data_IF_585918920245
#
_entry.id   IF_585918920245
#
_cell.length_a   1.000
_cell.length_b   1.000
_cell.length_c   1.000
_cell.angle_alpha   90.00
_cell.angle_beta   90.00
_cell.angle_gamma   90.00
#
_symmetry.space_group_name_H-M   'P 1'
#
loop_
_entity.id
_entity.type
_entity.pdbx_description
1 polymer ?
#
# COMPACT_ATOMS: atom_id res chain seq x y z
N UNK A 1 -5.62 50.64 -44.00
CA UNK A 1 -4.62 49.97 -42.68
C UNK A 1 -5.63 49.07 -42.37
N UNK A 2 -5.09 47.65 -42.39
CA UNK A 2 -5.40 46.56 -42.29
C UNK A 2 -4.67 46.11 -41.03
N UNK A 3 -5.51 45.71 -39.62
CA UNK A 3 -4.84 45.57 -38.72
C UNK A 3 -5.18 43.70 -38.69
N UNK A 4 -3.94 42.97 -38.85
CA UNK A 4 -4.05 41.75 -38.46
C UNK A 4 -4.01 40.99 -37.24
N UNK A 5 -4.71 40.53 -36.63
CA UNK A 5 -5.11 40.01 -35.21
C UNK A 5 -4.37 38.61 -35.36
N UNK A 6 -3.21 38.50 -35.01
CA UNK A 6 -2.59 37.08 -34.54
C UNK A 6 -3.14 36.28 -33.36
N UNK A 7 -3.94 35.34 -33.51
CA UNK A 7 -4.42 35.05 -32.28
C UNK A 7 -3.25 33.76 -31.76
N UNK A 8 -3.20 34.30 -30.58
CA UNK A 8 -2.08 33.39 -29.63
C UNK A 8 -2.42 32.07 -29.52
N UNK A 9 -2.48 30.84 -30.62
CA UNK A 9 -3.33 29.25 -29.97
C UNK A 9 -2.12 28.83 -29.01
N UNK A 10 -2.68 29.08 -27.90
CA UNK A 10 -1.84 27.98 -26.54
C UNK A 10 -2.56 26.58 -26.66
N UNK A 11 -1.32 26.11 -27.62
CA UNK A 11 -1.65 24.74 -27.18
C UNK A 11 -1.46 24.29 -26.33
N UNK A 12 -2.54 23.70 -25.64
CA UNK A 12 -1.97 22.53 -24.20
C UNK A 12 -1.78 21.61 -24.31
N UNK A 13 -0.70 21.99 -23.71
CA UNK A 13 0.22 20.97 -23.69
C UNK A 13 -0.95 19.54 -23.28
N UNK A 14 -0.84 18.51 -23.77
CA UNK A 14 -1.32 17.52 -23.35
C UNK A 14 -0.47 16.51 -22.35
N UNK A 15 -0.64 16.71 -21.13
CA UNK A 15 0.05 16.22 -20.62
C UNK A 15 0.58 14.59 -21.02
N UNK A 16 1.85 14.29 -21.27
CA UNK A 16 2.34 12.50 -21.21
C UNK A 16 2.16 11.75 -19.83
N UNK A 17 2.10 10.78 -20.43
CA UNK A 17 1.81 9.86 -19.43
C UNK A 17 3.71 9.96 -18.56
N UNK A 18 3.56 9.99 -17.21
CA UNK A 18 5.34 10.06 -16.37
C UNK A 18 5.05 8.92 -15.35
N UNK A 19 6.56 8.73 -15.07
CA UNK A 19 7.02 7.90 -14.50
C UNK A 19 7.41 8.19 -13.04
N UNK A 20 7.19 7.97 -12.32
CA UNK A 20 7.46 8.31 -10.79
C UNK A 20 8.23 7.46 -10.12
N UNK A 21 9.03 7.69 -9.18
CA UNK A 21 9.89 6.73 -8.50
C UNK A 21 9.11 6.59 -6.89
N UNK A 22 8.95 5.83 -6.80
CA UNK A 22 7.68 5.76 -5.15
C UNK A 22 8.86 4.87 -3.93
N UNK A 23 9.07 5.68 -3.22
CA UNK A 23 10.21 5.28 -2.17
C UNK A 23 9.19 5.65 -0.82
N UNK A 24 10.11 5.26 0.61
CA UNK A 24 9.57 6.28 1.57
C UNK A 24 10.01 7.79 1.68
N UNK A 25 9.09 8.75 2.43
CA UNK A 25 8.95 9.88 2.13
C UNK A 25 8.58 10.46 3.41
N UNK A 26 8.88 11.69 3.93
CA UNK A 26 8.21 12.31 5.25
C UNK A 26 6.92 11.70 4.68
N UNK A 27 5.91 12.02 6.09
CA UNK A 27 4.61 11.86 5.91
C UNK A 27 3.91 10.63 5.35
N UNK A 28 4.67 10.05 4.93
CA UNK A 28 4.56 8.63 4.25
C UNK A 28 4.39 7.62 5.01
N UNK A 29 3.41 6.57 4.33
CA UNK A 29 3.62 5.08 5.22
C UNK A 29 2.83 4.06 4.28
N UNK A 30 3.00 2.82 5.02
CA UNK A 30 2.33 1.84 4.41
C UNK A 30 2.19 0.55 6.09
N UNK A 31 0.82 0.70 6.16
CA UNK A 31 0.64 -0.08 7.54
C UNK A 31 -0.70 -0.83 7.40
N UNK A 32 -0.55 -1.67 7.98
CA UNK A 32 -1.03 -2.87 8.36
C UNK A 32 -1.27 -2.69 9.66
N UNK A 33 -2.86 -2.91 9.70
CA UNK A 33 -3.80 -3.40 11.17
C UNK A 33 -4.37 -4.71 11.38
N UNK A 34 -4.13 -5.09 12.12
CA UNK A 34 -4.25 -6.55 12.52
C UNK A 34 -4.96 -6.87 13.76
N UNK A 35 -6.71 -6.68 13.72
CA UNK A 35 -7.67 -6.43 14.96
C UNK A 35 -7.35 -7.70 15.91
N UNK A 36 -7.41 -7.74 16.99
CA UNK A 36 -7.62 -8.54 18.10
C UNK A 36 -8.85 -9.37 18.28
N UNK A 37 -8.83 -10.25 18.54
CA UNK A 37 -10.06 -11.16 19.05
C UNK A 37 -10.10 -11.72 20.35
N UNK A 38 -10.98 -12.21 21.11
CA UNK A 38 -11.60 -12.85 22.94
C UNK A 38 -10.87 -11.93 23.34
N UNK A 39 -10.19 -11.88 24.41
CA UNK A 39 -9.72 -10.86 25.70
C UNK A 39 -9.28 -10.09 25.26
N UNK A 40 -8.73 -9.22 23.98
CA UNK A 40 -7.99 -8.12 23.77
C UNK A 40 -9.01 -7.67 22.89
N UNK A 41 -10.42 -8.10 22.22
CA UNK A 41 -11.20 -7.53 21.43
C UNK A 41 -11.49 -5.87 21.49
N UNK A 42 -11.76 -5.61 20.32
CA UNK A 42 -11.12 -3.61 20.41
C UNK A 42 -9.32 -3.25 20.35
N UNK A 43 -8.79 -3.94 20.78
CA UNK A 43 -7.38 -3.94 20.14
C UNK A 43 -6.79 -4.26 18.90
N UNK A 44 -5.83 -3.70 18.52
CA UNK A 44 -5.31 -4.20 17.14
C UNK A 44 -3.59 -3.67 17.39
N UNK A 45 -3.21 -4.70 16.51
CA UNK A 45 -1.52 -4.74 16.34
C UNK A 45 -1.12 -3.85 15.21
N UNK A 46 -0.66 -2.70 15.09
CA UNK A 46 -0.50 -1.85 14.19
C UNK A 46 1.03 -1.87 13.40
N UNK A 47 1.23 -2.47 12.33
CA UNK A 47 2.43 -2.66 11.30
C UNK A 47 2.79 -1.63 10.80
N UNK A 48 4.56 -0.96 10.53
CA UNK A 48 4.60 -0.20 9.42
C UNK A 48 5.65 -0.92 8.82
N UNK A 49 5.29 -0.77 7.33
CA UNK A 49 6.12 -1.38 6.79
C UNK A 49 7.69 -0.15 6.50
N UNK A 50 8.46 0.47 7.26
CA UNK A 50 9.57 1.28 6.53
C UNK A 50 10.16 1.42 5.29
N UNK A 51 10.59 0.36 4.67
CA UNK A 51 11.27 0.44 3.36
C UNK A 51 10.48 -0.36 2.58
N UNK A 52 9.91 0.08 1.33
CA UNK A 52 10.05 -0.08 0.00
C UNK A 52 9.85 0.39 -0.58
N UNK A 53 10.10 0.04 -2.41
CA UNK A 53 10.03 0.95 -3.37
C UNK A 53 9.41 0.29 -4.74
N UNK A 54 9.16 1.30 -5.00
CA UNK A 54 8.30 0.73 -6.55
C UNK A 54 8.32 2.40 -7.73
N UNK A 55 7.81 1.91 -8.60
CA UNK A 55 7.25 2.70 -10.00
C UNK A 55 5.80 2.94 -9.85
N UNK A 56 5.19 4.35 -10.57
CA UNK A 56 4.02 4.76 -10.99
C UNK A 56 4.18 5.31 -12.33
N UNK A 57 3.76 4.76 -13.19
CA UNK A 57 2.99 5.24 -14.69
C UNK A 57 2.21 5.68 -14.44
N UNK A 58 1.75 7.08 -14.58
CA UNK A 58 0.65 7.44 -14.17
C UNK A 58 0.05 8.58 -15.66
N UNK A 59 -0.76 8.25 -16.19
CA UNK A 59 -1.17 8.89 -17.66
C UNK A 59 -2.92 9.49 -17.02
N UNK A 60 -2.54 11.10 -16.59
CA UNK A 60 -3.87 11.67 -16.35
C UNK A 60 -4.65 11.54 -17.49
N UNK A 61 -4.34 11.58 -18.94
CA UNK A 61 -5.71 11.73 -19.97
C UNK A 61 -6.28 10.69 -19.59
N UNK A 62 -5.56 9.15 -19.76
CA UNK A 62 -5.98 8.10 -19.64
C UNK A 62 -5.74 6.74 -18.36
N UNK A 63 -6.21 7.48 -17.61
CA UNK A 63 -6.17 6.76 -15.83
C UNK A 63 -6.08 5.37 -15.71
N UNK A 64 -6.64 4.53 -16.69
CA UNK A 64 -6.70 3.36 -16.70
C UNK A 64 -5.75 2.53 -17.62
N UNK A 65 -4.74 3.51 -17.99
CA UNK A 65 -3.48 3.01 -18.64
C UNK A 65 -2.23 2.66 -17.59
N UNK A 66 -2.70 3.60 -16.46
CA UNK A 66 -1.22 3.60 -15.38
C UNK A 66 -0.62 2.14 -14.96
N UNK A 67 -0.26 2.48 -14.33
CA UNK A 67 0.39 0.87 -13.54
C UNK A 67 1.25 1.48 -12.40
N UNK A 68 1.17 0.74 -11.31
CA UNK A 68 1.83 0.85 -10.14
C UNK A 68 2.67 -0.74 -9.83
N UNK A 69 3.97 -0.84 -9.64
CA UNK A 69 4.72 -1.86 -8.98
C UNK A 69 5.83 -1.28 -7.95
N UNK A 70 4.91 -2.25 -7.02
CA UNK A 70 5.58 -2.16 -5.38
C UNK A 70 6.59 -3.23 -4.90
N UNK A 71 7.58 -3.02 -4.23
CA UNK A 71 8.12 -4.22 -3.58
C UNK A 71 8.52 -3.61 -1.96
N UNK A 72 8.40 -4.17 -1.49
CA UNK A 72 8.39 -4.54 0.37
C UNK A 72 8.87 -5.14 0.68
N UNK A 73 10.09 -4.53 1.36
CA UNK A 73 11.02 -5.19 2.21
C UNK A 73 10.21 -5.72 4.00
N UNK A 74 9.84 -6.92 3.42
CA UNK A 74 9.79 -8.13 4.80
C UNK A 74 10.16 -7.77 6.06
N UNK A 75 11.29 -7.14 5.90
CA UNK A 75 11.71 -7.40 7.43
C UNK A 75 11.89 -5.68 8.02
N UNK A 76 11.43 -4.81 6.99
CA UNK A 76 11.20 -3.75 7.50
C UNK A 76 10.12 -3.10 8.29
N UNK A 77 8.95 -4.69 8.63
CA UNK A 77 8.03 -4.50 9.10
C UNK A 77 8.17 -3.87 10.64
N UNK A 78 7.63 -2.80 11.60
CA UNK A 78 7.79 -2.38 12.99
C UNK A 78 6.33 -2.35 13.53
N UNK A 79 6.24 -3.12 14.83
CA UNK A 79 4.90 -2.79 15.20
C UNK A 79 5.00 -1.63 16.05
N UNK A 80 4.23 -0.76 15.92
CA UNK A 80 3.81 0.02 16.58
C UNK A 80 2.90 0.46 17.65
N UNK A 81 3.11 -0.43 18.45
CA UNK A 81 1.90 -0.58 19.60
C UNK A 81 2.39 -0.16 20.74
N UNK A 82 1.62 0.68 21.39
CA UNK A 82 1.77 1.01 22.82
C UNK A 82 1.74 0.59 23.84
N UNK A 83 0.50 -0.18 23.69
CA UNK A 83 -0.57 -1.18 24.88
C UNK A 83 0.14 -2.44 25.42
N UNK A 84 1.32 -2.91 24.17
CA UNK A 84 2.14 -4.04 24.92
C UNK A 84 3.27 -3.70 25.39
N UNK A 85 3.49 -4.53 26.21
CA UNK A 85 4.39 -4.63 27.32
C UNK A 85 6.20 -5.14 25.89
N UNK A 86 7.16 -4.45 26.82
CA UNK A 86 8.36 -4.69 25.76
C UNK A 86 8.78 -6.37 25.47
N UNK A 87 8.28 -7.12 26.36
CA UNK A 87 8.72 -8.32 26.01
C UNK A 87 7.88 -9.18 24.64
N UNK A 88 6.42 -8.90 25.24
CA UNK A 88 5.09 -8.86 24.37
C UNK A 88 5.48 -9.03 22.94
N UNK A 89 5.99 -7.12 22.54
CA UNK A 89 6.56 -6.73 21.59
C UNK A 89 7.46 -7.33 20.71
N UNK A 90 8.25 -8.17 21.51
CA UNK A 90 9.34 -9.07 21.08
C UNK A 90 9.28 -10.21 20.39
N UNK A 91 7.80 -10.54 21.15
CA UNK A 91 7.25 -11.92 20.34
C UNK A 91 6.72 -11.97 19.57
N UNK A 92 5.89 -10.51 19.25
CA UNK A 92 4.84 -10.22 18.45
C UNK A 92 6.17 -10.03 17.23
N UNK A 93 6.84 -9.36 17.41
CA UNK A 93 7.80 -9.27 16.18
C UNK A 93 8.79 -10.72 15.63
N UNK A 94 8.77 -11.25 16.84
CA UNK A 94 9.36 -12.78 16.22
C UNK A 94 8.02 -13.39 15.47
N UNK A 95 6.87 -13.87 15.81
CA UNK A 95 6.24 -14.50 15.36
C UNK A 95 5.87 -13.67 14.29
N UNK A 96 5.76 -12.46 13.82
CA UNK A 96 5.81 -11.70 12.42
C UNK A 96 7.33 -12.02 11.23
N UNK A 97 8.38 -12.30 11.80
CA UNK A 97 9.12 -12.47 11.25
C UNK A 97 9.28 -13.94 10.61
N UNK A 98 9.02 -14.70 11.56
CA UNK A 98 9.36 -16.15 11.70
C UNK A 98 8.04 -17.21 11.24
N UNK A 99 6.95 -16.80 11.49
CA UNK A 99 5.85 -17.47 11.42
C UNK A 99 4.96 -16.95 10.19
N UNK A 100 4.33 -15.51 10.33
CA UNK A 100 3.57 -15.26 9.13
C UNK A 100 4.25 -14.56 8.08
N UNK A 101 5.56 -13.71 8.08
CA UNK A 101 6.13 -13.27 6.44
C UNK A 101 7.32 -13.95 6.23
N UNK A 102 7.87 -14.92 7.09
CA UNK A 102 9.17 -16.34 7.02
C UNK A 102 9.86 -15.66 6.08
N UNK A 103 10.78 -14.04 6.77
CA UNK A 103 11.26 -13.05 6.00
C UNK A 103 12.51 -13.72 5.73
N UNK A 104 13.19 -14.79 6.26
CA UNK A 104 14.59 -15.48 5.65
C UNK A 104 14.23 -16.45 4.12
N UNK A 105 13.44 -16.83 4.10
CA UNK A 105 12.63 -17.36 3.25
C UNK A 105 11.94 -16.51 1.79
N UNK A 106 11.36 -15.53 2.50
CA UNK A 106 10.71 -14.69 1.67
C UNK A 106 10.59 -13.02 2.03
N UNK A 107 12.18 -12.46 1.75
CA UNK A 107 12.47 -11.37 1.87
C UNK A 107 12.04 -10.05 1.15
N UNK A 108 10.43 -10.26 0.16
CA UNK A 108 9.48 -9.23 -0.41
C UNK A 108 8.93 -9.43 -0.15
N UNK A 109 7.86 -8.20 -0.34
CA UNK A 109 6.53 -8.85 -1.12
C UNK A 109 6.12 -7.80 -2.32
N UNK A 110 5.33 -8.46 -3.00
CA UNK A 110 5.17 -7.17 -4.18
C UNK A 110 3.89 -7.18 -4.03
N UNK A 111 3.36 -5.95 -4.85
CA UNK A 111 2.02 -5.38 -5.45
C UNK A 111 2.02 -4.95 -7.01
N UNK A 112 1.67 -5.01 -8.15
CA UNK A 112 1.67 -5.06 -9.31
C UNK A 112 0.06 -4.79 -10.02
N UNK A 113 -0.12 -3.53 -10.53
CA UNK A 113 -1.58 -3.59 -10.49
C UNK A 113 -1.82 -4.10 -11.86
N UNK A 114 -3.08 -4.59 -12.14
CA UNK A 114 -3.85 -5.26 -13.25
C UNK A 114 -4.91 -4.44 -14.06
N UNK A 115 -5.54 -3.80 -13.38
CA UNK A 115 -6.82 -2.40 -13.92
C UNK A 115 -6.56 -1.35 -13.22
N UNK A 116 -6.75 -0.43 -13.48
CA UNK A 116 -7.33 0.44 -12.75
C UNK A 116 -8.77 1.59 -13.05
N UNK A 117 -9.35 1.71 -12.66
CA UNK A 117 -10.64 2.58 -12.68
C UNK A 117 -11.55 3.56 -12.01
N UNK A 118 -11.27 4.82 -12.36
CA UNK A 118 -11.72 6.29 -11.84
C UNK A 118 -12.98 5.68 -11.31
N UNK A 119 -13.33 6.10 -9.90
CA UNK A 119 -15.03 6.10 -9.55
C UNK A 119 -15.22 7.46 -8.95
N UNK A 120 -14.42 8.16 -9.15
CA UNK A 120 -14.92 9.70 -8.86
C UNK A 120 -13.26 10.72 -8.77
N UNK A 121 -13.63 12.01 -8.65
CA UNK A 121 -12.46 12.94 -8.71
C UNK A 121 -11.72 12.21 -8.47
N UNK A 122 -10.23 12.36 -8.82
CA UNK A 122 -8.96 11.75 -8.20
C UNK A 122 -9.19 10.48 -7.76
N UNK A 123 -10.17 9.81 -7.57
CA UNK A 123 -10.79 8.06 -7.40
C UNK A 123 -10.32 7.46 -7.95
N UNK A 124 -10.13 6.25 -7.62
CA UNK A 124 -9.71 4.83 -8.41
C UNK A 124 -9.54 3.70 -7.14
N UNK A 125 -9.99 2.94 -8.24
CA UNK A 125 -10.17 1.49 -7.87
C UNK A 125 -9.22 0.67 -8.58
N UNK A 126 -8.40 0.06 -8.31
CA UNK A 126 -6.79 -0.44 -8.97
C UNK A 126 -7.16 -1.90 -8.10
N UNK A 127 -7.68 -2.93 -9.39
CA UNK A 127 -6.88 -4.42 -8.82
C UNK A 127 -5.63 -4.98 -9.08
N UNK A 128 -4.95 -5.51 -8.56
CA UNK A 128 -3.47 -6.07 -8.91
C UNK A 128 -3.24 -7.22 -7.94
N UNK A 129 -1.80 -7.75 -8.20
CA UNK A 129 -1.67 -8.65 -7.47
C UNK A 129 -1.13 -8.45 -6.37
N UNK A 130 -1.49 -8.50 -5.49
CA UNK A 130 -0.24 -8.75 -3.89
C UNK A 130 0.14 -10.01 -3.57
N UNK A 131 1.67 -10.13 -3.74
CA UNK A 131 2.39 -11.61 -3.28
C UNK A 131 3.31 -11.65 -2.40
N UNK A 132 2.50 -12.67 -1.29
CA UNK A 132 3.32 -12.45 0.12
C UNK A 132 3.81 -14.20 -0.11
N UNK A 133 4.65 -14.01 0.99
CA UNK A 133 5.19 -15.65 0.37
C UNK A 133 5.47 -16.92 -0.67
N UNK A 134 5.40 -15.97 -2.04
CA UNK A 134 5.45 -16.52 -3.35
C UNK A 134 4.00 -16.66 -3.33
N UNK A 135 2.90 -16.54 -2.46
CA UNK A 135 1.59 -16.71 -3.02
C UNK A 135 0.67 -15.49 -3.90
N UNK A 136 0.73 -15.54 -4.82
CA UNK A 136 -0.32 -14.17 -5.39
C UNK A 136 -1.39 -14.07 -5.45
N UNK A 137 -2.22 -13.33 -5.26
CA UNK A 137 -3.45 -12.96 -4.72
C UNK A 137 -3.96 -12.24 -5.68
N UNK A 138 -5.12 -11.50 -6.19
CA UNK A 138 -5.74 -10.46 -6.55
C UNK A 138 -6.76 -9.51 -5.46
N UNK A 139 -6.18 -8.54 -5.27
CA UNK A 139 -6.72 -7.50 -4.32
C UNK A 139 -7.44 -6.38 -5.02
N UNK A 140 -8.24 -5.91 -4.56
CA UNK A 140 -8.73 -4.12 -4.88
C UNK A 140 -8.14 -3.43 -3.85
N UNK A 141 -7.47 -2.49 -4.36
CA UNK A 141 -7.19 -1.15 -3.56
C UNK A 141 -7.92 -0.04 -4.19
N UNK A 142 -8.39 0.61 -3.12
CA UNK A 142 -9.13 1.76 -3.17
C UNK A 142 -7.78 3.17 -3.14
N UNK A 143 -8.01 3.99 -4.08
CA UNK A 143 -7.02 4.94 -4.04
C UNK A 143 -7.14 6.43 -4.16
N UNK A 144 -6.88 7.34 -3.44
CA UNK A 144 -7.24 8.80 -3.54
C UNK A 144 -5.87 9.45 -4.17
N UNK A 145 -5.65 10.34 -5.45
CA UNK A 145 -4.42 10.55 -5.57
C UNK A 145 -4.69 11.86 -5.40
N UNK A 146 -4.07 12.72 -5.14
CA UNK A 146 -3.01 14.25 -4.94
C UNK A 146 -2.01 14.35 -6.10
N UNK A 147 -2.45 15.04 -6.95
CA UNK A 147 -1.59 15.43 -7.98
C UNK A 147 -1.48 16.80 -8.09
N UNK A 148 -1.72 17.47 -7.05
CA UNK A 148 -1.72 19.49 -6.99
C UNK A 148 -0.19 19.35 -7.58
N UNK A 149 0.93 18.76 -7.45
CA UNK A 149 2.22 19.02 -7.71
C UNK A 149 2.59 17.82 -8.95
N UNK A 150 3.10 18.42 -10.16
CA UNK A 150 2.84 16.75 -11.32
C UNK A 150 4.66 16.74 -10.99
N UNK A 151 5.50 17.32 -10.18
CA UNK A 151 6.75 16.58 -9.75
C UNK A 151 6.43 15.81 -8.90
N UNK A 152 5.59 15.72 -7.82
CA UNK A 152 5.36 14.84 -6.68
C UNK A 152 3.97 14.58 -6.33
N UNK A 153 3.96 12.60 -6.63
CA UNK A 153 2.27 12.71 -6.68
C UNK A 153 2.04 12.15 -4.66
N UNK A 154 0.82 12.16 -4.40
CA UNK A 154 0.37 11.07 -3.10
C UNK A 154 -0.62 10.72 -3.29
N UNK A 155 -0.43 8.95 -2.90
CA UNK A 155 -1.46 8.26 -3.06
C UNK A 155 -2.06 7.75 -1.81
N UNK A 156 -2.95 8.10 -1.58
CA UNK A 156 -3.60 7.77 -0.37
C UNK A 156 -4.80 6.19 -0.50
N UNK A 157 -4.60 5.19 0.35
CA UNK A 157 -5.53 4.03 0.56
C UNK A 157 -5.51 3.63 1.06
N UNK A 158 -6.31 2.31 1.00
CA UNK A 158 -6.69 1.32 1.66
C UNK A 158 -7.12 -0.28 0.92
N UNK A 159 -6.70 -1.19 1.63
CA UNK A 159 -7.24 -2.29 0.83
C UNK A 159 -7.74 -3.39 2.03
N UNK A 160 -8.59 -4.60 1.44
CA UNK A 160 -8.22 -5.64 2.47
C UNK A 160 -7.55 -6.91 2.37
N UNK A 161 -7.36 -7.61 3.06
CA UNK A 161 -6.48 -8.99 3.09
C UNK A 161 -6.68 -9.90 4.00
N UNK A 162 -6.95 -10.98 3.23
CA UNK A 162 -7.31 -12.20 3.87
C UNK A 162 -6.06 -13.66 4.31
N UNK A 163 -5.65 -13.40 5.30
CA UNK A 163 -4.55 -14.54 5.94
C UNK A 163 -4.65 -16.03 5.02
N UNK A 164 -5.72 -16.10 5.19
CA UNK A 164 -6.58 -17.71 4.32
C UNK A 164 -5.95 -17.37 3.02
N UNK A 165 -5.90 -16.63 2.02
CA UNK A 165 -5.55 -16.44 0.69
C UNK A 165 -4.23 -16.61 0.32
N UNK A 166 -3.33 -16.33 1.77
CA UNK A 166 -2.09 -16.29 1.40
C UNK A 166 -1.58 -18.07 2.03
N UNK A 167 -2.18 -18.67 2.45
CA UNK A 167 -2.70 -19.89 3.23
C UNK A 167 -1.50 -19.87 4.83
N UNK A 168 -1.82 -18.59 5.43
CA UNK A 168 -1.73 -18.31 6.82
C UNK A 168 -2.97 -18.14 7.72
N UNK A 169 -2.35 -18.65 8.98
CA UNK A 169 -3.52 -18.80 10.16
C UNK A 169 -3.53 -17.38 10.90
N UNK A 170 -4.51 -16.98 12.07
CA UNK A 170 -4.40 -15.89 12.67
C UNK A 170 -3.77 -16.62 13.64
N UNK A 171 -2.84 -15.73 14.33
CA UNK A 171 -2.03 -15.90 15.07
C UNK A 171 -3.12 -16.20 16.13
N UNK A 172 -2.82 -16.91 17.06
CA UNK A 172 -2.93 -17.23 18.64
C UNK A 172 -2.63 -17.56 19.67
N UNK A 173 -2.80 -17.29 21.01
CA UNK A 173 -1.93 -17.44 21.88
C UNK A 173 -2.97 -18.09 23.13
N UNK A 174 -2.46 -18.50 24.52
CA UNK A 174 -3.03 -19.31 25.59
C UNK A 174 -4.34 -20.04 25.02
N UNK A 175 -4.04 -21.18 24.30
CA UNK A 175 -5.08 -22.24 23.83
C UNK A 175 -6.34 -21.19 23.17
N UNK A 176 -6.25 -20.17 22.20
CA UNK A 176 -7.30 -19.37 21.69
C UNK A 176 -7.82 -17.87 22.30
N UNK A 177 -7.21 -18.00 23.84
CA UNK A 177 -7.89 -16.61 24.62
C UNK A 177 -7.45 -15.77 24.29
N UNK A 178 -6.49 -15.41 23.29
CA UNK A 178 -5.95 -14.39 22.99
C UNK A 178 -5.91 -14.62 21.14
N UNK A 179 -6.62 -14.09 20.55
CA UNK A 179 -6.56 -14.28 18.93
C UNK A 179 -6.27 -13.01 17.91
N UNK A 180 -6.32 -13.02 16.87
CA UNK A 180 -6.34 -12.22 15.74
C UNK A 180 -7.45 -11.95 14.79
N UNK A 181 -7.90 -11.24 14.04
CA UNK A 181 -9.31 -11.67 13.29
C UNK A 181 -8.17 -12.31 11.67
N UNK A 182 -9.22 -12.66 11.15
CA UNK A 182 -8.35 -13.50 9.68
C UNK A 182 -8.42 -12.62 8.42
N UNK A 183 -8.92 -11.44 8.63
CA UNK A 183 -9.08 -10.09 7.94
C UNK A 183 -8.32 -9.16 8.15
N UNK A 184 -7.30 -8.41 7.99
CA UNK A 184 -6.32 -7.61 8.15
C UNK A 184 -6.74 -6.08 7.25
N UNK A 185 -6.18 -4.55 7.81
CA UNK A 185 -6.63 -3.38 6.99
C UNK A 185 -5.57 -3.26 6.72
N UNK A 186 -5.15 -2.92 5.19
CA UNK A 186 -3.90 -2.00 5.10
C UNK A 186 -4.86 -0.38 4.68
N UNK A 187 -3.83 0.36 5.49
CA UNK A 187 -3.36 1.45 4.70
C UNK A 187 -2.59 2.37 4.65
N UNK A 188 -2.58 3.10 3.49
CA UNK A 188 -1.08 3.76 3.14
C UNK A 188 -1.45 5.10 2.88
N UNK A 189 0.06 5.99 2.50
CA UNK A 189 -0.28 7.19 2.20
C UNK A 189 1.63 6.94 1.77
N UNK A 190 1.71 6.83 0.34
CA UNK A 190 3.00 7.13 -0.32
C UNK A 190 2.92 7.99 -1.04
N UNK A 191 4.31 8.30 -1.39
CA UNK A 191 5.06 9.57 -2.36
C UNK A 191 5.34 9.07 -3.73
N UNK A 192 5.31 9.50 -4.88
CA UNK A 192 6.16 9.29 -5.97
C UNK A 192 6.54 10.76 -6.69
N UNK A 193 8.07 10.64 -6.89
CA UNK A 193 8.54 11.81 -7.40
C UNK A 193 9.10 11.23 -8.74
N UNK A 194 9.66 12.44 -9.31
CA UNK A 194 9.85 12.44 -11.21
C UNK A 194 11.48 12.63 -10.91
#
# INVERSE_FOLDING_TARGET
MRRAFLGLLATASIGAAATYEVAPAPNAFLKLKVEKTSLYSGKSHIFVFENYRGTLTFNPQKPEESRIELTIDSKSAVCKDTWVSAGDLKKIMETTFDDMLAVKQFPTMTFTSAAIKAVGANQFEAQGTLTIRNKPKLITVNVQLDATDPAKLRLRGSAKIHLKDYGLKPPSALLGAIGTKEEMSLEFEVAGSL
#
